data_IF_025081956253
#
_entry.id   IF_025081956253
#
_cell.length_a   1.000
_cell.length_b   1.000
_cell.length_c   1.000
_cell.angle_alpha   90.00
_cell.angle_beta   90.00
_cell.angle_gamma   90.00
#
_symmetry.space_group_name_H-M   'P 1'
#
loop_
_entity.id
_entity.type
_entity.pdbx_description
1 polymer ?
#
# COMPACT_ATOMS: atom_id res chain seq x y z
N UNK A 1 15.35 44.26 -6.07
CA UNK A 1 16.13 42.42 -6.51
C UNK A 1 14.94 41.58 -5.62
N UNK A 2 14.13 41.52 -6.05
CA UNK A 2 12.99 40.54 -5.04
C UNK A 2 13.03 39.07 -5.82
N UNK A 3 13.61 38.13 -5.34
CA UNK A 3 13.86 36.86 -6.14
C UNK A 3 12.58 36.02 -5.56
N UNK A 4 11.53 36.27 -6.20
CA UNK A 4 10.03 35.02 -6.61
C UNK A 4 10.74 33.83 -6.46
N UNK A 5 11.10 32.85 -6.18
CA UNK A 5 10.88 31.21 -6.15
C UNK A 5 9.61 30.76 -6.15
N UNK A 6 8.81 30.48 -7.50
CA UNK A 6 7.96 29.84 -8.01
C UNK A 6 7.79 28.53 -7.43
N UNK A 7 7.11 27.39 -6.97
CA UNK A 7 7.36 26.53 -6.81
C UNK A 7 6.48 25.93 -8.12
N UNK A 8 7.43 25.26 -9.18
CA UNK A 8 6.77 25.07 -10.41
C UNK A 8 6.21 23.40 -10.03
N UNK A 9 5.19 23.03 -9.95
CA UNK A 9 4.74 21.43 -9.33
C UNK A 9 4.23 21.32 -10.93
N UNK A 10 5.44 20.63 -11.59
CA UNK A 10 5.58 20.02 -12.64
C UNK A 10 4.69 18.62 -12.49
N UNK A 11 3.54 18.92 -12.88
CA UNK A 11 2.53 17.54 -12.74
C UNK A 11 3.71 16.58 -14.35
N UNK A 12 3.65 15.71 -13.86
CA UNK A 12 4.44 15.06 -15.23
C UNK A 12 2.74 14.47 -15.96
N UNK A 13 2.69 15.08 -17.02
CA UNK A 13 1.55 14.69 -17.54
C UNK A 13 2.24 13.73 -18.44
N UNK A 14 2.01 12.44 -18.48
CA UNK A 14 2.15 11.21 -19.56
C UNK A 14 0.36 11.29 -19.67
N UNK A 15 -0.25 11.48 -20.81
CA UNK A 15 -1.30 11.46 -21.18
C UNK A 15 -2.12 10.17 -20.81
N UNK A 16 -2.50 9.93 -19.41
CA UNK A 16 -3.55 9.18 -19.11
C UNK A 16 -4.23 8.27 -20.25
N UNK A 17 -3.67 7.56 -20.85
CA UNK A 17 -4.68 6.87 -22.13
C UNK A 17 -5.93 6.03 -21.04
N UNK A 18 -5.57 6.13 -19.91
CA UNK A 18 -6.79 4.95 -19.29
C UNK A 18 -8.10 6.11 -18.95
N UNK A 19 -7.97 7.37 -19.31
CA UNK A 19 -9.37 8.21 -19.08
C UNK A 19 -10.39 7.47 -20.52
N UNK A 20 -9.72 6.47 -21.10
CA UNK A 20 -11.18 5.90 -22.29
C UNK A 20 -10.99 5.09 -22.48
N UNK A 21 -10.46 3.82 -21.25
CA UNK A 21 -10.45 2.43 -21.80
C UNK A 21 -12.19 1.92 -20.78
N UNK A 22 -12.90 2.65 -20.14
CA UNK A 22 -13.92 1.96 -19.35
C UNK A 22 -15.11 2.92 -19.56
N UNK A 23 -16.41 2.45 -20.19
CA UNK A 23 -17.37 3.49 -20.05
C UNK A 23 -17.67 3.71 -19.09
N UNK A 24 -18.20 4.83 -18.79
CA UNK A 24 -18.81 5.23 -17.64
C UNK A 24 -19.44 4.36 -16.69
N UNK A 25 -19.24 4.35 -15.59
CA UNK A 25 -20.24 3.40 -15.01
C UNK A 25 -19.56 1.92 -14.00
N UNK A 26 -18.74 1.58 -15.29
CA UNK A 26 -18.00 0.34 -14.57
C UNK A 26 -17.57 0.31 -13.09
N UNK A 27 -17.35 -0.58 -12.42
CA UNK A 27 -17.14 -0.81 -11.02
C UNK A 27 -15.09 -0.37 -10.77
N UNK A 28 -14.46 -0.21 -11.92
CA UNK A 28 -13.28 -0.39 -11.62
C UNK A 28 -13.08 1.49 -12.05
N UNK A 29 -13.77 1.97 -12.82
CA UNK A 29 -13.78 3.44 -12.49
C UNK A 29 -14.77 3.70 -11.82
N UNK A 30 -15.16 3.38 -10.40
CA UNK A 30 -16.04 3.88 -9.31
C UNK A 30 -14.59 3.65 -8.38
N UNK A 31 -14.25 2.31 -8.68
CA UNK A 31 -13.05 2.01 -7.60
C UNK A 31 -11.83 3.41 -7.90
N UNK A 32 -11.59 3.65 -8.85
CA UNK A 32 -10.80 4.57 -9.00
C UNK A 32 -10.77 6.21 -8.23
N UNK A 33 -12.54 6.00 -8.82
CA UNK A 33 -12.95 7.68 -8.55
C UNK A 33 -13.27 7.59 -7.12
N UNK A 34 -13.59 6.47 -6.09
CA UNK A 34 -13.28 6.41 -4.64
C UNK A 34 -12.13 6.26 -4.08
N UNK A 35 -10.65 5.52 -4.53
CA UNK A 35 -9.60 5.67 -3.89
C UNK A 35 -9.10 6.81 -4.44
N UNK A 36 -9.50 8.09 -5.37
CA UNK A 36 -8.44 9.26 -5.55
C UNK A 36 -9.64 10.30 -4.38
N UNK A 37 -10.72 9.89 -4.05
CA UNK A 37 -11.60 10.85 -3.39
C UNK A 37 -11.02 10.52 -1.51
N UNK A 38 -10.66 8.80 -1.45
CA UNK A 38 -10.04 8.61 -0.32
C UNK A 38 -8.62 9.02 0.11
N UNK A 39 -7.56 8.91 -0.79
CA UNK A 39 -6.37 9.41 -0.95
C UNK A 39 -6.44 11.14 -0.58
N UNK A 40 -7.46 12.10 -1.14
CA UNK A 40 -7.34 13.12 -0.82
C UNK A 40 -8.17 13.12 0.29
N UNK A 41 -8.69 12.61 0.86
CA UNK A 41 -8.96 13.00 2.79
C UNK A 41 -7.88 12.35 3.20
N UNK A 42 -7.30 10.97 3.21
CA UNK A 42 -6.07 10.72 3.44
C UNK A 42 -4.92 11.94 4.08
N UNK A 43 -4.48 12.69 2.80
CA UNK A 43 -3.80 13.95 2.30
C UNK A 43 -4.03 14.88 3.58
N UNK A 44 -5.35 15.09 3.24
CA UNK A 44 -5.92 16.23 3.85
C UNK A 44 -5.89 15.94 5.68
N UNK A 45 -6.23 14.84 6.25
CA UNK A 45 -6.20 14.19 7.48
C UNK A 45 -4.38 14.30 7.87
N UNK A 46 -3.20 13.81 6.97
CA UNK A 46 -1.95 13.60 7.51
C UNK A 46 -2.03 14.97 7.43
N UNK A 47 -1.89 15.77 6.76
CA UNK A 47 -1.38 17.54 7.22
C UNK A 47 -1.84 17.85 8.49
N UNK A 48 -3.30 17.74 8.79
CA UNK A 48 -3.88 17.85 10.46
C UNK A 48 -2.86 17.68 11.35
N UNK A 49 -2.73 16.22 11.07
CA UNK A 49 -1.64 15.05 12.38
C UNK A 49 -0.44 15.78 12.16
N UNK A 50 0.19 16.32 10.71
CA UNK A 50 1.45 16.84 10.97
C UNK A 50 1.68 18.35 11.65
N UNK A 51 0.70 19.10 11.68
CA UNK A 51 0.65 20.31 12.38
C UNK A 51 0.18 20.23 13.68
N UNK A 52 -0.56 18.92 14.11
CA UNK A 52 -0.38 18.65 15.71
C UNK A 52 1.30 18.32 15.84
N UNK A 53 1.58 17.61 15.21
CA UNK A 53 2.82 17.16 15.24
C UNK A 53 4.31 18.23 15.16
N UNK A 54 3.85 18.89 14.78
CA UNK A 54 4.62 20.61 15.15
C UNK A 54 4.30 21.18 15.99
N UNK A 55 3.05 21.25 16.49
CA UNK A 55 3.11 21.46 17.95
C UNK A 55 3.67 21.26 18.74
N UNK A 56 3.86 19.92 18.48
CA UNK A 56 3.98 18.96 20.25
C UNK A 56 5.76 19.07 19.72
N UNK A 57 6.54 19.07 18.44
CA UNK A 57 7.61 19.61 18.39
C UNK A 57 8.49 20.86 19.44
N UNK A 58 7.45 22.06 20.04
CA UNK A 58 7.24 23.08 20.14
C UNK A 58 7.32 23.22 21.55
N UNK A 59 6.66 21.93 22.12
CA UNK A 59 6.72 21.71 23.38
C UNK A 59 8.04 20.75 24.08
N UNK A 60 8.54 20.12 23.32
CA UNK A 60 9.63 19.23 23.60
C UNK A 60 10.97 19.95 22.94
N UNK A 61 11.00 21.12 22.95
CA UNK A 61 12.23 21.98 22.25
C UNK A 61 13.20 20.86 20.30
N UNK A 62 12.16 20.76 19.87
CA UNK A 62 12.69 20.06 19.05
C UNK A 62 12.44 18.32 18.99
N UNK A 63 12.68 17.63 19.97
CA UNK A 63 12.99 16.10 20.58
C UNK A 63 11.43 15.27 19.79
N UNK A 64 12.34 14.97 18.60
CA UNK A 64 10.92 14.04 17.61
C UNK A 64 10.24 13.05 18.13
N UNK A 65 11.23 12.43 19.10
CA UNK A 65 10.64 10.50 19.87
C UNK A 65 9.82 11.48 20.64
N UNK A 66 10.07 12.40 21.75
CA UNK A 66 9.65 13.11 22.84
C UNK A 66 7.73 12.97 21.80
N UNK A 67 8.45 14.00 20.94
CA UNK A 67 7.07 14.17 20.34
C UNK A 67 5.91 13.75 19.50
N UNK A 68 6.27 12.79 19.03
CA UNK A 68 5.65 11.29 18.63
C UNK A 68 4.84 10.73 19.65
N UNK A 69 5.63 10.61 20.79
CA UNK A 69 5.03 10.05 22.25
C UNK A 69 4.13 11.15 22.69
N UNK A 70 4.23 12.34 22.80
CA UNK A 70 2.84 13.12 22.80
C UNK A 70 1.49 13.18 22.17
N UNK A 71 1.94 13.35 20.88
CA UNK A 71 1.09 13.14 19.87
C UNK A 71 0.01 11.62 20.16
N UNK A 72 0.91 10.59 20.28
CA UNK A 72 0.09 9.37 20.54
C UNK A 72 -0.80 9.08 21.91
N UNK A 73 -0.42 10.40 22.90
CA UNK A 73 -1.13 10.08 24.16
C UNK A 73 -2.36 11.45 23.87
N UNK A 74 -2.06 12.59 23.07
CA UNK A 74 -3.24 12.95 22.41
C UNK A 74 -4.31 12.28 21.69
N UNK A 75 -3.71 11.33 20.61
CA UNK A 75 -4.55 10.75 19.92
C UNK A 75 -5.32 9.73 20.79
N UNK A 76 -4.52 8.90 21.87
CA UNK A 76 -5.80 8.41 22.60
C UNK A 76 -6.25 8.82 23.74
N UNK A 77 -6.33 10.28 24.10
CA UNK A 77 -7.34 11.12 24.78
C UNK A 77 -6.51 10.78 26.19
N UNK A 78 -5.56 10.70 26.32
CA UNK A 78 -4.92 10.44 27.96
C UNK A 78 -4.16 11.37 28.39
N UNK A 79 -3.68 12.59 27.44
CA UNK A 79 -2.75 13.38 27.42
C UNK A 79 -3.66 14.50 28.06
N UNK A 80 -3.78 15.71 29.30
CA UNK A 80 -4.35 16.39 29.92
C UNK A 80 -3.16 17.46 30.47
N UNK A 81 -2.63 17.97 29.24
CA UNK A 81 -2.09 19.28 29.50
C UNK A 81 -2.09 19.88 28.08
N UNK A 82 -1.45 20.99 28.45
CA UNK A 82 -1.38 22.61 27.41
C UNK A 82 -1.23 22.24 26.19
N UNK A 83 -0.47 20.97 25.86
CA UNK A 83 -0.37 20.96 24.20
C UNK A 83 -1.43 20.21 23.55
N UNK A 84 -1.89 19.13 24.55
CA UNK A 84 -3.16 18.33 24.55
C UNK A 84 -4.80 19.56 23.67
N UNK A 85 -4.52 20.64 24.45
CA UNK A 85 -5.77 21.47 24.55
C UNK A 85 -5.47 22.93 22.98
N UNK A 86 -3.67 22.71 22.89
CA UNK A 86 -3.18 23.68 21.24
C UNK A 86 -3.58 22.59 20.02
N UNK A 87 -3.84 21.19 20.47
CA UNK A 87 -3.96 20.33 19.37
C UNK A 87 -5.38 19.94 18.89
N UNK A 88 -6.41 20.29 20.13
CA UNK A 88 -7.66 19.72 20.00
C UNK A 88 -8.41 20.43 18.91
N UNK A 89 -8.36 21.90 17.90
CA UNK A 89 -9.17 21.85 17.16
C UNK A 89 -8.47 21.45 15.77
N UNK A 90 -7.44 21.17 15.83
CA UNK A 90 -6.47 20.41 14.77
C UNK A 90 -7.30 18.94 14.91
N UNK A 91 -7.25 18.10 15.91
CA UNK A 91 -7.74 16.86 15.86
C UNK A 91 -9.52 16.62 15.71
N UNK A 92 -9.89 18.07 16.30
CA UNK A 92 -11.57 17.84 15.84
C UNK A 92 -11.79 18.30 14.35
N UNK A 93 -11.31 19.15 13.75
CA UNK A 93 -10.93 19.34 12.33
C UNK A 93 -10.64 17.54 11.39
N UNK A 94 -9.98 16.85 11.90
CA UNK A 94 -9.63 15.33 11.34
C UNK A 94 -10.80 14.54 11.63
N UNK A 95 -11.46 14.64 12.70
CA UNK A 95 -12.95 13.79 12.71
C UNK A 95 -13.76 13.59 11.24
N UNK A 96 -13.98 14.39 10.87
CA UNK A 96 -15.37 14.60 9.84
C UNK A 96 -14.38 13.42 8.78
N UNK A 97 -12.85 13.85 8.26
CA UNK A 97 -11.80 13.63 7.19
C UNK A 97 -12.10 12.09 7.39
N UNK A 98 -11.84 11.53 8.51
CA UNK A 98 -11.63 10.11 8.88
C UNK A 98 -12.96 9.32 8.46
N UNK A 99 -13.77 10.35 9.35
CA UNK A 99 -15.46 8.84 8.59
C UNK A 99 -15.69 9.35 7.43
N UNK A 100 -15.30 10.35 6.50
CA UNK A 100 -15.71 10.33 4.88
C UNK A 100 -14.40 9.32 4.48
N UNK A 101 -13.21 9.21 4.49
CA UNK A 101 -12.53 8.21 4.50
C UNK A 101 -12.73 6.66 4.95
N UNK A 102 -13.23 6.79 5.74
CA UNK A 102 -14.15 5.19 6.37
C UNK A 102 -14.71 4.47 5.57
N UNK A 103 -16.17 5.77 5.29
CA UNK A 103 -17.35 5.52 4.26
C UNK A 103 -16.87 5.03 3.21
N UNK A 104 -15.89 5.71 2.26
CA UNK A 104 -15.06 5.20 1.19
C UNK A 104 -14.79 4.11 1.23
N UNK A 105 -13.70 3.91 1.68
CA UNK A 105 -13.25 2.58 2.06
C UNK A 105 -14.32 1.36 2.31
N UNK A 106 -15.17 1.75 3.00
CA UNK A 106 -16.05 0.39 3.27
C UNK A 106 -16.74 0.41 1.61
N UNK A 107 -17.10 1.67 0.90
CA UNK A 107 -17.58 1.28 0.25
C UNK A 107 -17.15 0.67 -1.24
N UNK A 108 -15.40 1.43 -1.46
CA UNK A 108 -14.76 0.24 -2.11
C UNK A 108 -14.61 -0.97 -1.25
N UNK A 109 -14.70 -1.48 -0.15
CA UNK A 109 -14.32 -2.88 0.26
C UNK A 109 -15.66 -3.78 -0.38
N UNK A 110 -17.00 -2.80 -0.61
CA UNK A 110 -18.01 -3.52 -1.10
C UNK A 110 -17.94 -3.81 -2.83
N UNK A 111 -17.97 -3.10 -3.38
CA UNK A 111 -17.42 -3.65 -4.50
C UNK A 111 -16.54 -4.22 -5.09
N UNK A 112 -15.26 -4.46 -4.18
CA UNK A 112 -14.39 -5.36 -4.53
C UNK A 112 -14.82 -6.45 -4.32
N UNK A 113 -15.58 -6.94 -3.27
CA UNK A 113 -16.45 -8.16 -2.67
C UNK A 113 -17.18 -8.94 -3.55
N UNK A 114 -17.73 -8.07 -4.71
CA UNK A 114 -18.68 -8.62 -5.45
C UNK A 114 -18.17 -8.72 -6.71
N UNK A 115 -16.73 -8.79 -7.05
CA UNK A 115 -15.99 -9.50 -7.70
C UNK A 115 -15.41 -10.93 -8.15
N UNK A 116 -15.86 -11.69 -9.17
CA UNK A 116 -15.92 -12.93 -8.96
C UNK A 116 -14.71 -13.63 -8.70
N UNK A 117 -13.19 -12.65 -9.15
CA UNK A 117 -11.94 -12.98 -8.36
C UNK A 117 -11.82 -12.63 -7.24
N UNK A 118 -12.76 -11.83 -6.42
CA UNK A 118 -12.33 -12.03 -4.53
C UNK A 118 -13.18 -13.26 -4.39
N UNK A 119 -14.80 -14.02 -5.00
CA UNK A 119 -15.17 -14.82 -4.71
C UNK A 119 -14.57 -16.61 -5.03
N UNK A 120 -13.66 -16.40 -5.89
CA UNK A 120 -12.79 -17.30 -6.29
C UNK A 120 -11.78 -17.84 -5.91
N UNK A 121 -11.18 -16.08 -5.43
CA UNK A 121 -9.59 -16.56 -4.94
C UNK A 121 -9.42 -15.74 -3.76
N UNK A 122 -10.05 -14.01 -4.11
CA UNK A 122 -9.17 -13.23 -2.71
C UNK A 122 -9.42 -13.47 -1.42
N UNK A 123 -11.38 -13.99 -1.43
CA UNK A 123 -11.46 -14.39 -0.11
C UNK A 123 -10.54 -15.78 0.82
N UNK A 124 -10.31 -16.36 -0.29
CA UNK A 124 -9.13 -17.65 0.76
C UNK A 124 -7.72 -17.78 0.99
N UNK A 125 -7.59 -16.36 0.44
CA UNK A 125 -5.88 -15.37 0.94
C UNK A 125 -5.62 -14.81 2.22
N UNK A 126 -4.93 -15.58 2.96
CA UNK A 126 -4.96 -15.10 4.22
C UNK A 126 -4.24 -14.06 4.48
N UNK A 127 -4.68 -12.75 5.27
CA UNK A 127 -4.25 -11.42 5.24
C UNK A 127 -4.31 -10.61 3.73
N UNK A 128 -4.98 -11.11 2.78
CA UNK A 128 -5.35 -10.34 1.61
C UNK A 128 -6.59 -10.33 1.63
N UNK A 129 -7.26 -8.64 2.06
CA UNK A 129 -8.48 -7.75 2.14
C UNK A 129 -8.89 -7.61 1.06
N UNK A 130 -10.28 -7.21 1.41
CA UNK A 130 -10.94 -6.72 0.10
C UNK A 130 -10.45 -5.52 -0.63
N UNK A 131 -10.43 -4.20 0.55
CA UNK A 131 -9.65 -2.72 0.48
C UNK A 131 -8.76 -3.23 -0.15
N UNK A 132 -7.50 -4.01 0.03
CA UNK A 132 -6.21 -3.96 -0.79
C UNK A 132 -6.61 -4.66 -2.47
N UNK A 133 -7.44 -5.63 -2.22
CA UNK A 133 -7.95 -5.82 -3.91
C UNK A 133 -8.66 -4.38 -4.58
N UNK A 134 -9.32 -3.80 -4.00
CA UNK A 134 -10.08 -2.03 -4.24
C UNK A 134 -8.69 -1.84 -4.79
N UNK A 135 -7.71 -1.21 -3.68
CA UNK A 135 -6.56 -0.55 -4.43
C UNK A 135 -5.71 -0.57 -5.48
N UNK A 136 -5.41 -2.02 -5.57
CA UNK A 136 -4.88 -2.53 -6.77
C UNK A 136 -5.41 -2.18 -8.37
N UNK A 137 -6.94 -2.82 -8.27
CA UNK A 137 -8.07 -2.38 -9.10
C UNK A 137 -7.61 -0.94 -9.01
N UNK A 138 -8.02 -0.19 -8.65
CA UNK A 138 -8.25 1.33 -8.67
C UNK A 138 -6.64 1.56 -9.63
N UNK A 139 -5.55 1.14 -9.25
CA UNK A 139 -4.53 2.13 -9.42
C UNK A 139 -4.28 1.59 -10.90
N UNK A 140 -4.46 -0.14 -10.86
CA UNK A 140 -3.63 -1.11 -11.99
C UNK A 140 -5.04 -1.15 -13.24
N UNK A 141 -6.27 -0.54 -13.13
CA UNK A 141 -7.08 -0.88 -14.06
C UNK A 141 -7.67 -2.24 -14.39
N UNK A 142 -8.15 -2.96 -15.42
CA UNK A 142 -8.46 -4.57 -15.47
C UNK A 142 -6.69 -5.00 -15.76
N UNK A 143 -6.49 -5.98 -14.88
CA UNK A 143 -5.83 -6.81 -14.97
C UNK A 143 -5.88 -7.75 -15.84
N UNK A 144 -6.47 -7.56 -17.25
CA UNK A 144 -6.80 -8.65 -18.12
C UNK A 144 -6.02 -8.21 -19.09
N UNK A 145 -5.90 -6.63 -19.44
CA UNK A 145 -5.08 -5.74 -20.38
C UNK A 145 -3.43 -5.85 -20.25
N UNK A 146 -3.05 -6.75 -19.15
CA UNK A 146 -2.03 -7.23 -19.03
C UNK A 146 -1.05 -8.20 -19.23
N UNK A 147 -0.58 -8.27 -20.34
CA UNK A 147 -0.21 -9.32 -21.41
C UNK A 147 0.77 -10.20 -20.26
N UNK A 148 1.24 -10.04 -19.43
CA UNK A 148 2.26 -11.05 -18.28
C UNK A 148 1.60 -9.97 -17.08
N UNK A 149 2.36 -10.98 -16.07
CA UNK A 149 2.48 -10.58 -14.61
C UNK A 149 3.51 -9.01 -14.45
N UNK A 150 4.51 -9.45 -15.41
CA UNK A 150 5.62 -8.45 -14.94
C UNK A 150 5.09 -7.07 -15.39
N UNK A 151 4.43 -7.10 -16.27
CA UNK A 151 3.59 -5.36 -17.31
C UNK A 151 2.99 -5.30 -15.85
N UNK A 152 2.23 -5.54 -15.12
CA UNK A 152 1.83 -5.27 -13.55
C UNK A 152 2.23 -4.79 -12.67
N UNK A 153 3.50 -5.74 -12.50
CA UNK A 153 4.83 -5.62 -11.47
C UNK A 153 5.24 -4.12 -11.87
N UNK A 154 5.38 -3.62 -12.84
CA UNK A 154 5.92 -2.28 -13.28
C UNK A 154 4.97 -1.29 -13.04
N UNK A 155 3.74 -1.27 -13.61
CA UNK A 155 2.42 -0.64 -12.95
C UNK A 155 2.46 -0.40 -11.80
N UNK A 156 2.99 -1.29 -10.51
CA UNK A 156 2.76 -1.37 -9.12
C UNK A 156 4.16 -0.55 -8.44
N UNK A 157 4.88 -0.31 -9.34
CA UNK A 157 6.25 -0.07 -8.89
C UNK A 157 7.12 -0.87 -8.44
N UNK A 158 7.41 -2.15 -8.53
CA UNK A 158 7.42 -3.22 -8.08
C UNK A 158 8.85 -4.05 -9.22
N UNK A 159 9.11 -3.41 -10.47
CA UNK A 159 9.56 -3.95 -11.51
C UNK A 159 11.06 -3.86 -11.37
N UNK A 160 12.05 -4.80 -12.27
CA UNK A 160 13.25 -4.48 -11.99
C UNK A 160 13.73 -3.30 -13.40
N UNK A 161 14.04 -2.43 -13.51
CA UNK A 161 14.58 -1.68 -14.82
C UNK A 161 15.62 -2.01 -15.01
N UNK A 162 16.60 -1.99 -16.11
CA UNK A 162 18.01 -1.80 -16.01
C UNK A 162 19.03 -2.36 -15.01
N UNK A 163 18.28 -3.59 -14.66
CA UNK A 163 18.68 -4.18 -13.44
C UNK A 163 18.56 -3.81 -12.05
N UNK A 164 18.08 -2.46 -12.34
CA UNK A 164 18.05 -1.81 -10.72
C UNK A 164 16.33 -1.98 -10.19
N UNK A 165 16.09 -1.45 -9.32
CA UNK A 165 14.80 -1.43 -8.40
C UNK A 165 14.35 -0.09 -8.90
N UNK A 166 12.90 -0.35 -9.71
CA UNK A 166 12.17 0.67 -9.51
C UNK A 166 12.03 1.63 -8.67
N UNK A 167 12.11 2.73 -8.75
CA UNK A 167 11.89 4.13 -7.41
C UNK A 167 12.23 5.76 -8.71
N UNK A 168 12.03 6.74 -7.28
CA UNK A 168 11.85 7.91 -8.03
C UNK A 168 13.46 8.19 -8.54
N UNK A 169 13.78 8.77 -9.40
CA UNK A 169 14.88 9.16 -10.41
C UNK A 169 14.67 10.80 -9.93
N UNK A 170 15.55 11.42 -9.80
CA UNK A 170 15.69 13.13 -10.39
C UNK A 170 16.84 13.84 -11.25
N UNK A 171 17.07 14.13 -11.19
CA UNK A 171 18.20 14.83 -12.24
C UNK A 171 18.09 14.18 -13.45
N UNK A 172 17.41 13.29 -14.03
CA UNK A 172 17.36 12.16 -15.12
C UNK A 172 16.10 12.23 -15.83
N UNK A 173 15.55 12.82 -16.57
CA UNK A 173 14.38 13.23 -17.29
C UNK A 173 13.92 11.70 -18.12
N UNK A 174 14.59 10.76 -18.56
CA UNK A 174 15.13 9.66 -19.75
C UNK A 174 14.77 8.51 -18.47
N UNK A 175 15.22 8.47 -17.75
CA UNK A 175 15.75 7.25 -16.94
C UNK A 175 14.16 7.23 -15.76
N UNK A 176 14.03 8.78 -15.47
CA UNK A 176 12.35 8.70 -14.84
C UNK A 176 11.25 8.51 -15.35
N UNK A 177 11.31 8.61 -17.15
CA UNK A 177 10.17 8.06 -17.72
C UNK A 177 10.37 6.55 -17.65
N UNK A 178 11.37 5.92 -18.31
CA UNK A 178 11.72 4.02 -18.28
C UNK A 178 11.22 4.02 -16.78
N UNK A 179 11.53 4.73 -15.70
CA UNK A 179 11.28 3.89 -14.74
C UNK A 179 9.44 3.91 -14.20
N UNK A 180 8.81 5.22 -14.94
CA UNK A 180 7.33 5.36 -14.60
C UNK A 180 7.09 5.10 -12.86
N UNK A 181 7.83 5.93 -12.36
CA UNK A 181 7.70 5.44 -10.57
C UNK A 181 6.69 5.85 -10.25
N UNK A 182 5.26 5.28 -9.95
CA UNK A 182 4.35 5.66 -8.99
C UNK A 182 4.83 5.63 -7.42
N UNK A 183 4.87 6.47 -6.88
CA UNK A 183 5.09 6.75 -5.01
C UNK A 183 3.55 5.77 -4.70
N UNK A 184 2.78 6.35 -4.93
CA UNK A 184 1.54 5.77 -4.42
C UNK A 184 1.15 4.77 -4.73
N UNK A 185 0.93 4.07 -6.11
CA UNK A 185 0.44 2.81 -6.29
C UNK A 185 1.74 1.66 -5.63
N UNK A 186 3.22 2.05 -5.22
CA UNK A 186 3.79 1.56 -4.88
C UNK A 186 4.43 1.27 -2.82
N UNK A 187 3.07 2.62 -2.44
CA UNK A 187 3.13 2.49 -1.40
C UNK A 187 1.44 1.48 -0.98
N UNK A 188 0.60 1.61 -2.25
CA UNK A 188 -0.47 0.53 -1.66
C UNK A 188 -0.14 -0.86 -1.99
N UNK A 189 0.99 -1.37 -2.52
CA UNK A 189 1.53 -2.49 -2.58
C UNK A 189 2.30 -2.95 -0.98
N UNK A 190 2.75 -1.93 -0.88
CA UNK A 190 3.59 -2.03 0.57
C UNK A 190 2.58 -1.99 1.48
N UNK A 191 1.73 -1.48 2.16
CA UNK A 191 0.80 -1.23 2.57
C UNK A 191 -0.32 -2.60 2.81
N UNK A 192 -0.83 -3.04 1.87
CA UNK A 192 -0.90 -4.69 1.68
C UNK A 192 0.04 -5.48 1.86
N UNK A 193 1.02 -5.52 1.56
CA UNK A 193 1.63 -6.68 2.00
C UNK A 193 2.31 -6.75 3.37
N UNK A 194 2.56 -6.00 4.07
CA UNK A 194 2.77 -5.83 5.36
C UNK A 194 2.16 -6.60 6.04
N UNK A 195 1.04 -6.31 6.29
CA UNK A 195 0.23 -7.23 7.20
C UNK A 195 -0.24 -8.51 7.08
N UNK A 196 -0.09 -8.87 5.52
CA UNK A 196 0.21 -10.05 5.47
C UNK A 196 0.72 -11.16 5.92
N UNK A 197 2.33 -10.87 5.51
CA UNK A 197 2.92 -10.71 6.76
C UNK A 197 2.65 -11.57 7.95
N UNK A 198 2.43 -10.75 8.29
CA UNK A 198 1.81 -11.10 10.03
C UNK A 198 0.73 -12.19 9.81
N UNK A 199 0.02 -12.64 8.87
CA UNK A 199 -1.18 -13.60 9.06
C UNK A 199 -0.63 -15.01 8.81
N UNK A 200 0.65 -14.47 7.66
CA UNK A 200 0.92 -15.65 6.75
C UNK A 200 2.26 -16.75 7.27
N UNK A 201 2.84 -15.81 8.56
CA UNK A 201 4.24 -16.36 9.44
C UNK A 201 3.61 -16.17 10.71
N UNK A 202 4.00 -17.05 11.58
CA UNK A 202 4.03 -17.18 13.01
C UNK A 202 5.37 -16.90 13.73
N UNK A 203 5.93 -16.36 14.87
CA UNK A 203 7.09 -16.66 15.32
C UNK A 203 7.11 -18.61 15.55
N UNK A 204 8.48 -18.96 15.76
CA UNK A 204 8.37 -20.33 16.27
C UNK A 204 8.87 -20.31 17.81
N UNK A 205 7.99 -20.48 18.43
CA UNK A 205 8.57 -21.23 20.00
C UNK A 205 9.06 -21.94 20.36
N UNK A 206 9.99 -21.69 21.56
CA UNK A 206 10.42 -23.46 22.48
C UNK A 206 9.40 -23.93 23.27
N UNK A 207 9.86 -25.13 23.59
CA UNK A 207 8.94 -25.40 24.76
C UNK A 207 8.43 -24.84 25.87
N UNK A 208 9.22 -23.58 26.06
CA UNK A 208 9.10 -22.58 26.94
C UNK A 208 8.47 -21.70 26.75
N UNK A 209 7.86 -21.59 25.82
CA UNK A 209 6.97 -20.68 25.28
C UNK A 209 8.02 -19.47 25.04
N UNK A 210 9.23 -18.98 24.74
CA UNK A 210 10.13 -18.39 24.41
C UNK A 210 10.46 -18.15 22.69
N UNK A 211 10.84 -17.38 22.51
CA UNK A 211 10.82 -17.06 20.64
C UNK A 211 12.39 -18.21 20.55
N UNK A 212 11.85 -19.16 19.58
CA UNK A 212 13.42 -19.67 19.03
C UNK A 212 14.05 -18.64 18.06
N UNK A 213 15.35 -18.23 18.33
CA UNK A 213 16.06 -17.30 17.26
C UNK A 213 16.59 -18.42 16.57
N UNK A 214 17.15 -17.51 15.42
CA UNK A 214 18.22 -18.37 14.26
C UNK A 214 19.36 -17.88 14.86
N UNK A 215 20.48 -18.08 13.75
CA UNK A 215 21.93 -17.73 14.21
C UNK A 215 22.67 -16.03 14.35
N UNK A 216 21.45 -15.41 13.73
CA UNK A 216 21.22 -14.34 13.95
C UNK A 216 20.29 -13.19 14.61
N UNK A 217 20.34 -13.75 15.83
CA UNK A 217 19.25 -13.27 16.68
C UNK A 217 17.80 -12.59 16.58
N UNK A 218 17.46 -14.04 15.05
CA UNK A 218 16.02 -12.86 14.69
C UNK A 218 14.78 -14.11 15.15
N UNK A 219 13.90 -14.10 15.37
CA UNK A 219 12.71 -15.33 15.63
C UNK A 219 12.40 -16.30 14.46
N UNK A 220 12.91 -17.09 13.98
CA UNK A 220 12.69 -18.06 13.34
C UNK A 220 11.37 -18.35 13.40
N UNK A 221 10.80 -18.10 11.43
CA UNK A 221 9.55 -17.92 11.29
C UNK A 221 8.65 -19.51 10.59
N UNK A 222 7.93 -19.81 11.43
CA UNK A 222 6.45 -21.11 11.26
C UNK A 222 6.11 -20.66 9.89
N UNK A 223 5.87 -21.22 8.38
CA UNK A 223 4.95 -20.77 7.99
C UNK A 223 3.70 -21.35 8.36
N UNK A 224 2.79 -20.12 7.74
CA UNK A 224 1.14 -20.74 8.18
C UNK A 224 0.47 -21.13 6.84
N UNK A 225 1.11 -21.00 5.58
CA UNK A 225 -0.31 -21.08 4.51
C UNK A 225 1.30 -21.18 2.92
N UNK A 226 1.33 -21.52 2.16
CA UNK A 226 1.98 -21.47 1.09
C UNK A 226 2.59 -20.49 0.66
N UNK A 227 1.83 -19.03 1.14
CA UNK A 227 2.56 -17.60 0.80
C UNK A 227 3.56 -17.31 1.74
N UNK A 228 3.48 -18.12 2.93
CA UNK A 228 4.21 -18.43 4.07
C UNK A 228 5.41 -18.78 4.13
N UNK A 229 5.29 -20.13 3.34
CA UNK A 229 6.47 -21.26 3.02
C UNK A 229 7.08 -20.03 1.96
N UNK A 230 6.54 -19.51 1.23
CA UNK A 230 7.24 -18.83 0.26
C UNK A 230 7.98 -17.95 0.40
N UNK A 231 7.45 -17.00 1.62
CA UNK A 231 8.31 -15.95 2.17
C UNK A 231 9.11 -16.31 3.15
N UNK A 232 9.07 -17.43 3.71
CA UNK A 232 10.32 -17.87 4.88
C UNK A 232 11.27 -18.30 3.79
N UNK A 233 11.17 -19.17 2.71
CA UNK A 233 12.25 -19.76 1.78
C UNK A 233 12.87 -18.38 0.74
N UNK A 234 11.98 -17.14 0.40
CA UNK A 234 12.61 -16.44 -0.21
C UNK A 234 12.93 -15.10 0.77
N UNK A 235 13.11 -15.07 1.98
CA UNK A 235 13.83 -14.38 3.23
C UNK A 235 15.19 -14.93 3.20
N UNK A 236 14.99 -16.55 3.50
CA UNK A 236 16.88 -17.42 3.10
C UNK A 236 17.31 -17.24 2.46
N UNK A 237 16.45 -17.71 0.75
CA UNK A 237 17.60 -17.29 -0.20
C UNK A 237 18.33 -16.00 -0.54
N UNK A 238 17.68 -14.65 0.22
CA UNK A 238 18.01 -13.42 -0.30
C UNK A 238 19.59 -13.25 1.12
N UNK A 239 19.08 -13.79 2.13
CA UNK A 239 19.92 -13.91 3.58
C UNK A 239 21.75 -14.48 3.31
N UNK A 240 21.49 -15.45 2.00
CA UNK A 240 22.82 -16.65 1.37
C UNK A 240 23.30 -15.57 0.48
N UNK A 241 22.08 -14.95 -0.23
CA UNK A 241 22.77 -13.97 -1.23
C UNK A 241 23.59 -12.93 -0.84
N UNK A 242 22.86 -12.23 0.54
CA UNK A 242 24.00 -11.39 1.00
C UNK A 242 24.98 -11.61 1.86
N UNK A 243 25.06 -12.42 2.18
CA UNK A 243 26.40 -13.14 2.92
C UNK A 243 27.49 -13.01 2.55
N UNK A 244 28.32 -12.47 3.70
CA UNK A 244 29.38 -11.38 3.26
C UNK A 244 29.24 -10.30 3.35
N UNK A 245 28.40 -9.49 2.40
CA UNK A 245 28.20 -7.90 1.98
C UNK A 245 27.96 -7.01 2.90
N UNK A 246 28.14 -5.98 2.83
CA UNK A 246 27.37 -5.33 4.04
C UNK A 246 26.03 -4.67 3.98
N UNK A 247 25.58 -5.26 3.04
CA UNK A 247 24.04 -5.75 2.93
C UNK A 247 23.32 -6.48 3.47
N UNK A 248 24.19 -7.41 4.24
CA UNK A 248 23.64 -8.67 5.01
C UNK A 248 22.50 -8.49 6.07
N UNK A 249 22.65 -7.06 6.32
CA UNK A 249 21.44 -6.80 7.51
C UNK A 249 20.34 -7.38 7.30
N UNK A 250 19.68 -7.90 8.25
CA UNK A 250 18.75 -8.43 8.35
C UNK A 250 17.33 -8.14 7.79
N UNK A 251 17.55 -6.46 8.21
CA UNK A 251 16.01 -5.69 7.29
C UNK A 251 16.14 -5.97 6.21
N UNK A 252 17.06 -5.88 4.87
CA UNK A 252 17.33 -5.75 3.48
C UNK A 252 16.85 -7.18 3.19
N UNK A 253 17.20 -8.19 3.52
CA UNK A 253 16.89 -9.63 3.61
C UNK A 253 14.90 -9.88 3.65
N UNK A 254 14.78 -9.56 4.89
CA UNK A 254 13.31 -8.85 4.81
C UNK A 254 12.62 -8.32 4.16
N UNK A 255 12.70 -7.02 3.61
CA UNK A 255 12.20 -6.00 2.61
C UNK A 255 12.54 -6.88 1.18
N UNK A 256 13.53 -7.16 0.62
CA UNK A 256 13.78 -7.99 -0.60
C UNK A 256 12.30 -8.74 -0.66
N UNK A 257 12.25 -9.74 0.24
CA UNK A 257 11.53 -11.27 0.75
C UNK A 257 10.23 -10.65 0.49
N UNK A 258 9.55 -9.42 1.38
CA UNK A 258 8.46 -9.04 0.92
C UNK A 258 7.97 -8.35 -0.44
N UNK A 259 9.28 -8.07 -1.14
CA UNK A 259 8.67 -7.29 -2.61
C UNK A 259 8.16 -8.42 -3.22
N UNK A 260 9.27 -9.71 -3.15
CA UNK A 260 8.87 -10.89 -4.09
C UNK A 260 7.71 -11.70 -3.66
N UNK A 261 7.28 -11.58 -2.28
CA UNK A 261 5.62 -11.56 -1.67
C UNK A 261 4.87 -10.98 -2.44
N UNK A 262 4.86 -9.39 -2.62
CA UNK A 262 4.14 -8.70 -3.23
C UNK A 262 4.30 -9.19 -5.21
N UNK A 263 5.18 -9.29 -5.68
CA UNK A 263 5.26 -9.86 -6.71
C UNK A 263 4.58 -11.71 -7.16
N UNK A 264 4.51 -12.13 -6.28
CA UNK A 264 3.99 -13.59 -6.23
C UNK A 264 2.58 -12.82 -6.15
N UNK A 265 2.08 -12.23 -5.55
CA UNK A 265 0.27 -12.02 -4.84
C UNK A 265 -0.04 -11.68 -6.48
N UNK A 266 0.51 -10.61 -6.99
CA UNK A 266 0.11 -9.89 -8.27
C UNK A 266 0.27 -10.66 -9.56
N UNK A 267 0.72 -11.70 -9.39
CA UNK A 267 0.72 -12.92 -10.16
C UNK A 267 -0.38 -13.56 -10.33
N UNK A 268 -0.87 -13.91 -8.94
CA UNK A 268 -1.64 -14.63 -8.78
C UNK A 268 -3.09 -14.17 -8.33
N UNK A 269 -3.38 -13.30 -8.35
CA UNK A 269 -4.36 -12.87 -8.62
C UNK A 269 -4.70 -12.03 -9.78
N UNK A 270 -3.45 -11.78 -10.97
CA UNK A 270 -3.61 -11.83 -12.19
C UNK A 270 -4.05 -13.35 -13.11
N UNK A 271 -3.44 -14.18 -12.75
CA UNK A 271 -4.38 -15.17 -12.80
C UNK A 271 -5.38 -15.61 -12.48
N UNK A 272 -5.96 -15.55 -11.49
CA UNK A 272 -7.09 -15.47 -11.09
C UNK A 272 -8.19 -14.76 -11.56
N UNK A 273 -7.58 -13.20 -12.17
CA UNK A 273 -8.47 -12.37 -12.96
C UNK A 273 -8.81 -13.41 -14.41
N UNK A 274 -7.87 -13.51 -14.93
CA UNK A 274 -8.22 -14.15 -16.20
C UNK A 274 -8.61 -15.45 -16.38
N UNK A 275 -8.55 -16.00 -15.16
CA UNK A 275 -9.48 -17.64 -15.09
C UNK A 275 -10.78 -17.49 -14.81
N UNK A 276 -11.12 -16.47 -14.31
CA UNK A 276 -12.94 -16.11 -14.31
C UNK A 276 -13.14 -15.08 -15.02
N UNK A 277 -12.67 -15.07 -16.46
CA UNK A 277 -13.35 -14.09 -17.46
C UNK A 277 -13.13 -12.54 -17.37
N UNK A 278 -12.20 -12.31 -16.26
CA UNK A 278 -12.01 -10.55 -16.18
C UNK A 278 -12.95 -9.86 -15.90
N UNK A 279 -13.58 -8.94 -16.32
CA UNK A 279 -14.28 -8.11 -16.50
C UNK A 279 -15.80 -8.15 -17.16
N UNK A 280 -15.48 -9.08 -18.11
CA UNK A 280 -16.89 -9.75 -19.27
C UNK A 280 -17.88 -10.02 -18.16
N UNK A 281 -18.28 -9.87 -17.05
CA UNK A 281 -19.36 -9.94 -15.92
C UNK A 281 -19.67 -8.66 -15.68
N UNK A 282 -19.44 -7.06 -16.20
CA UNK A 282 -19.92 -6.00 -15.41
C UNK A 282 -20.60 -5.79 -16.69
N UNK A 283 -21.71 -5.79 -16.40
CA UNK A 283 -22.44 -5.44 -17.25
C UNK A 283 -23.17 -3.74 -16.34
N UNK A 284 -23.49 -3.00 -17.21
CA UNK A 284 -23.90 -1.66 -16.03
C UNK A 284 -24.96 -2.07 -14.96
N UNK A 285 -24.45 -1.66 -13.60
CA UNK A 285 -25.39 -1.97 -12.48
C UNK A 285 -27.47 -1.30 -13.60
N UNK A 286 -27.82 -1.36 -14.12
CA UNK A 286 -28.74 -0.60 -14.16
C UNK A 286 -29.73 -1.34 -15.36
N UNK A 287 -29.81 -2.36 -15.79
CA UNK A 287 -30.90 -3.34 -16.32
C UNK A 287 -32.17 -3.42 -15.85
N UNK A 288 -32.81 -2.48 -14.99
CA UNK A 288 -34.13 -2.37 -15.08
C UNK A 288 -35.09 -2.46 -15.97
N UNK A 289 -35.29 -3.70 -17.00
CA UNK A 289 -36.64 -3.45 -17.76
C UNK A 289 -37.66 -2.51 -17.13
N UNK A 290 -37.49 -1.42 -17.39
CA UNK A 290 -39.29 -0.79 -17.72
C UNK A 290 -39.76 -1.55 -18.96
N UNK A 291 -40.62 -2.65 -18.65
CA UNK A 291 -41.77 -3.12 -18.74
C UNK A 291 -43.04 -2.64 -18.37
#
# INVERSE_FOLDING_TARGET
>A
MQNTHLHDTHANGLPDRSAALYPAGTVLEELRELNHRRVNWLRAANRLRNQCFGVCMGYCDGDKKEAERILKTIENGTCNSGVALACAPLMAARIPLDEARNKIENEMKRLARRLPVWQSWGAGVKGFGELTLAKILAGAGDLGEYANPAKLWKRMGLALVDGERQRRVGGDTEKAVRHGYNAERRSDIWNAIEPMVKHVVSATKREDGSRLLNEFGETVSLPLTPYGEYFVAERQRQRDKLRGTKDCYLKHALERAKRHLGKRILRDLWRAWRACGGLALNQPAGGAAHA
#
